data_IF_242491957116
#
_entry.id   IF_242491957116
#
_cell.length_a   1.000
_cell.length_b   1.000
_cell.length_c   1.000
_cell.angle_alpha   90.00
_cell.angle_beta   90.00
_cell.angle_gamma   90.00
#
_symmetry.space_group_name_H-M   'P 1'
#
loop_
_entity.id
_entity.type
_entity.pdbx_description
1 polymer ?
#
# COMPACT_ATOMS: atom_id res chain seq x y z
N UNK A 1 0.02 12.06 14.39
CA UNK A 1 -0.56 11.16 13.42
C UNK A 1 -1.72 12.17 12.64
N UNK A 2 -1.66 12.57 11.48
CA UNK A 2 -2.37 13.00 10.97
C UNK A 2 -4.09 12.53 10.66
N UNK A 3 -5.13 12.62 11.14
CA UNK A 3 -6.29 12.84 10.82
C UNK A 3 -7.26 13.24 10.30
N UNK A 4 -7.82 12.49 8.88
CA UNK A 4 -8.46 12.61 8.18
C UNK A 4 -10.16 12.17 7.93
N UNK A 5 -10.83 13.13 7.82
CA UNK A 5 -12.78 12.81 8.16
C UNK A 5 -12.63 12.78 6.68
N UNK A 6 -13.86 11.68 5.51
CA UNK A 6 -14.08 12.40 4.89
C UNK A 6 -15.72 11.63 4.88
N UNK A 7 -16.41 12.76 4.40
CA UNK A 7 -17.90 12.37 4.42
C UNK A 7 -18.44 11.51 3.49
N UNK A 8 -18.93 10.32 3.47
CA UNK A 8 -19.60 9.82 2.33
C UNK A 8 -21.21 9.75 2.29
N UNK A 9 -21.52 9.42 0.90
CA UNK A 9 -23.01 9.64 0.73
C UNK A 9 -23.67 7.91 0.75
N UNK A 10 -24.87 8.14 1.21
CA UNK A 10 -25.55 6.73 1.67
C UNK A 10 -24.86 5.62 0.85
N UNK A 11 -25.16 5.48 -0.18
CA UNK A 11 -24.33 4.67 -1.25
C UNK A 11 -23.27 3.99 -1.15
N UNK A 12 -22.22 4.76 -1.00
CA UNK A 12 -20.93 4.75 -0.66
C UNK A 12 -20.38 3.69 0.47
N UNK A 13 -21.53 4.33 1.79
CA UNK A 13 -21.09 4.40 3.08
C UNK A 13 -21.62 2.99 3.34
N UNK A 14 -22.65 2.73 2.56
CA UNK A 14 -23.44 1.18 2.81
C UNK A 14 -22.39 0.00 1.83
N UNK A 15 -21.88 0.48 0.47
CA UNK A 15 -21.14 -0.39 0.41
C UNK A 15 -19.91 -0.72 1.29
N UNK A 16 -19.52 0.46 1.56
CA UNK A 16 -17.69 0.37 2.66
C UNK A 16 -18.26 -0.74 3.54
N UNK A 17 -19.27 -0.59 4.23
CA UNK A 17 -19.62 -1.64 5.34
C UNK A 17 -20.09 -2.93 5.17
N UNK A 18 -20.99 -3.02 4.03
CA UNK A 18 -20.99 -4.38 3.15
C UNK A 18 -19.64 -5.15 3.23
N UNK A 19 -18.80 -4.57 2.57
CA UNK A 19 -17.41 -4.91 2.13
C UNK A 19 -16.75 -5.13 3.08
N UNK A 20 -16.49 -4.00 4.19
CA UNK A 20 -16.23 -4.33 5.37
C UNK A 20 -16.35 -5.81 6.12
N UNK A 21 -17.47 -5.78 6.40
CA UNK A 21 -18.10 -7.03 6.98
C UNK A 21 -17.73 -8.10 6.11
N UNK A 22 -18.01 -8.42 5.36
CA UNK A 22 -17.16 -9.29 4.24
C UNK A 22 -16.18 -9.73 4.92
N UNK A 23 -15.43 -9.09 4.53
CA UNK A 23 -13.47 -8.67 4.90
C UNK A 23 -13.63 -9.08 6.09
N UNK A 24 -14.25 -9.19 7.14
CA UNK A 24 -14.07 -9.27 8.80
C UNK A 24 -13.13 -8.14 9.18
N UNK A 25 -13.41 -6.64 8.91
CA UNK A 25 -12.74 -5.57 8.90
C UNK A 25 -13.76 -4.32 9.89
N UNK A 26 -13.11 -3.43 10.32
CA UNK A 26 -13.79 -2.14 10.39
C UNK A 26 -13.75 -1.74 9.60
N UNK A 27 -14.99 -0.53 9.25
CA UNK A 27 -14.97 0.07 8.28
C UNK A 27 -14.02 0.77 7.80
N UNK A 28 -13.35 1.77 9.05
CA UNK A 28 -12.26 2.54 8.46
C UNK A 28 -10.96 2.00 7.98
N UNK A 29 -10.75 1.21 9.00
CA UNK A 29 -9.50 0.23 8.41
C UNK A 29 -9.79 -0.54 6.82
N UNK A 30 -10.97 -0.83 6.34
CA UNK A 30 -11.24 -0.87 5.55
C UNK A 30 -10.98 0.33 3.92
N UNK A 31 -11.62 1.00 4.73
CA UNK A 31 -11.53 2.62 4.07
C UNK A 31 -10.13 2.87 3.50
N UNK A 32 -9.26 2.55 4.71
CA UNK A 32 -7.34 3.29 4.46
C UNK A 32 -6.77 2.18 3.80
N UNK A 33 -7.25 0.83 4.24
CA UNK A 33 -6.83 0.21 2.84
C UNK A 33 -6.89 -0.22 1.16
N UNK A 34 -8.11 0.41 1.13
CA UNK A 34 -8.76 1.13 -0.56
C UNK A 34 -7.98 2.15 -0.84
N UNK A 35 -7.77 3.41 -0.01
CA UNK A 35 -7.01 4.70 -0.10
C UNK A 35 -5.79 4.03 -0.31
N UNK A 36 -5.12 3.52 0.72
CA UNK A 36 -3.70 2.81 0.32
C UNK A 36 -3.53 1.92 -1.36
N UNK A 37 -4.40 0.68 -1.42
CA UNK A 37 -4.72 0.52 -2.42
C UNK A 37 -4.55 1.31 -4.02
N UNK A 38 -5.36 2.54 -3.99
CA UNK A 38 -5.48 3.12 -4.78
C UNK A 38 -4.20 4.21 -4.97
N UNK A 39 -3.72 4.54 -4.03
CA UNK A 39 -2.50 5.13 -3.99
C UNK A 39 -0.94 4.82 -4.75
N UNK A 40 -0.89 3.01 -4.40
CA UNK A 40 -0.33 2.24 -4.74
C UNK A 40 -0.81 2.01 -6.38
N UNK A 41 -1.79 1.92 -6.73
CA UNK A 41 -2.29 2.11 -8.41
C UNK A 41 -1.61 3.21 -9.02
N UNK A 42 -1.37 4.10 -8.27
CA UNK A 42 -1.28 5.50 -8.88
C UNK A 42 0.51 5.63 -9.05
N UNK A 43 0.92 5.01 -8.37
CA UNK A 43 2.66 5.05 -8.10
C UNK A 43 3.03 5.86 -7.04
N UNK A 44 2.12 6.49 -6.37
CA UNK A 44 2.33 7.48 -5.03
C UNK A 44 2.48 6.60 -3.78
N UNK A 45 2.44 5.58 -3.69
CA UNK A 45 3.20 4.53 -2.90
C UNK A 45 3.96 3.04 -3.29
N UNK A 46 5.10 2.70 -2.58
CA UNK A 46 5.55 1.53 -2.75
C UNK A 46 4.70 0.61 -2.69
N UNK A 47 4.61 -0.69 -3.93
CA UNK A 47 4.05 -2.35 -3.29
C UNK A 47 4.54 -2.71 -1.95
N UNK A 48 3.77 -3.39 -1.60
CA UNK A 48 4.19 -3.90 -0.12
C UNK A 48 5.47 -5.59 -0.41
N UNK A 49 5.18 -5.53 -1.67
CA UNK A 49 5.99 -6.47 -2.15
C UNK A 49 7.34 -6.17 -3.05
N UNK A 50 7.42 -4.60 -2.91
CA UNK A 50 9.08 -4.00 -3.45
C UNK A 50 9.50 -3.94 -2.20
N UNK A 51 10.29 -5.02 -1.38
CA UNK A 51 11.77 -5.15 -0.53
C UNK A 51 12.25 -4.52 -1.58
N UNK A 52 13.27 -3.11 -1.43
CA UNK A 52 14.34 -2.62 -2.21
C UNK A 52 15.42 -4.34 -1.68
N UNK A 53 15.50 -4.90 -2.90
CA UNK A 53 16.62 -5.81 -3.14
C UNK A 53 17.66 -4.46 -2.89
N UNK A 54 18.19 -5.39 -1.37
CA UNK A 54 19.84 -4.63 -1.13
C UNK A 54 20.60 -4.58 -2.46
N UNK A 55 20.73 -2.77 -3.16
CA UNK A 55 21.55 -2.99 -4.23
C UNK A 55 23.39 -4.15 -3.88
N UNK A 56 23.09 -5.20 -4.18
CA UNK A 56 24.22 -6.32 -4.45
C UNK A 56 25.37 -5.65 -5.63
N UNK A 57 25.48 -4.37 -5.60
CA UNK A 57 27.02 -4.33 -5.99
C UNK A 57 27.77 -5.23 -5.32
N UNK A 58 27.61 -6.12 -6.10
CA UNK A 58 29.42 -7.39 -5.92
C UNK A 58 30.29 -6.60 -6.97
N UNK A 59 30.99 -5.30 -6.29
CA UNK A 59 32.35 -5.36 -7.33
C UNK A 59 33.20 -6.29 -7.33
N UNK A 60 33.27 -7.26 -8.23
CA UNK A 60 33.73 -8.28 -8.52
C UNK A 60 34.47 -8.55 -9.93
N UNK A 61 35.24 -7.78 -9.81
CA UNK A 61 36.40 -7.96 -11.04
C UNK A 61 37.20 -6.31 -10.93
N UNK A 62 38.74 -6.38 -10.95
CA UNK A 62 39.61 -7.45 -11.01
C UNK A 62 41.11 -6.80 -10.68
N UNK A 63 41.86 -7.39 -9.90
CA UNK A 63 43.00 -7.57 -10.13
C UNK A 63 44.31 -8.44 -10.29
N UNK A 64 44.54 -8.39 -11.21
CA UNK A 64 45.08 -8.79 -12.51
C UNK A 64 46.57 -8.88 -12.47
N UNK A 65 47.16 -10.30 -12.37
CA UNK A 65 48.61 -10.69 -11.65
C UNK A 65 49.54 -9.70 -12.65
N UNK A 66 50.69 -9.72 -12.07
CA UNK A 66 52.04 -9.96 -12.20
C UNK A 66 52.95 -9.61 -11.14
#
# INVERSE_FOLDING_TARGET
MAKIIVYLGDQERNALLQLAQRELRLPRAQAALIIRQELVRQGMLPHPTSTPEPDTTLETQTGVSS
#
